data_IF_314135152220
#
_entry.id   IF_314135152220
#
_cell.length_a   1.000
_cell.length_b   1.000
_cell.length_c   1.000
_cell.angle_alpha   90.00
_cell.angle_beta   90.00
_cell.angle_gamma   90.00
#
_symmetry.space_group_name_H-M   'P 1'
#
loop_
_entity.id
_entity.type
_entity.pdbx_description
1 polymer ?
#
# COMPACT_ATOMS: atom_id res chain seq x y z
N UNK A 1 20.28 26.76 44.48
CA UNK A 1 19.31 26.26 44.36
C UNK A 1 19.35 24.73 44.89
N UNK A 2 18.29 24.23 46.35
CA UNK A 2 18.24 23.21 47.16
C UNK A 2 18.20 21.38 46.40
N UNK A 3 18.31 20.72 46.92
CA UNK A 3 18.43 19.43 45.88
C UNK A 3 16.54 18.93 46.09
N UNK A 4 15.78 18.99 47.08
CA UNK A 4 14.40 19.34 46.87
C UNK A 4 13.80 20.02 45.80
N UNK A 5 14.01 21.26 45.73
CA UNK A 5 13.45 22.22 44.47
C UNK A 5 13.88 21.79 43.08
N UNK A 6 14.98 21.41 42.71
CA UNK A 6 15.35 20.29 41.85
C UNK A 6 14.93 19.21 41.70
N UNK A 7 14.69 18.39 42.16
CA UNK A 7 13.75 17.17 42.38
C UNK A 7 12.23 17.31 41.97
N UNK A 8 11.52 18.33 42.30
CA UNK A 8 10.26 19.10 42.02
C UNK A 8 10.33 19.54 40.38
N UNK A 9 11.01 20.57 40.37
CA UNK A 9 11.76 20.74 38.79
C UNK A 9 11.34 19.77 37.73
N UNK A 10 12.18 18.56 37.98
CA UNK A 10 12.09 17.12 37.54
C UNK A 10 10.81 16.63 37.89
N UNK A 11 10.20 16.28 38.74
CA UNK A 11 8.57 16.00 38.14
C UNK A 11 8.09 16.31 37.69
N UNK A 12 7.91 17.81 37.38
CA UNK A 12 6.77 18.32 36.66
C UNK A 12 7.43 18.49 35.37
N UNK A 13 8.75 18.19 35.00
CA UNK A 13 9.08 17.91 33.49
C UNK A 13 8.52 16.33 33.10
N UNK A 14 8.89 15.51 33.71
CA UNK A 14 8.26 14.40 33.68
C UNK A 14 6.88 13.75 33.77
N UNK A 15 6.21 14.69 34.64
CA UNK A 15 4.87 14.44 34.43
C UNK A 15 4.08 15.04 33.05
N UNK A 16 4.58 16.19 32.88
CA UNK A 16 4.35 17.02 31.36
C UNK A 16 4.53 16.37 29.89
N UNK A 17 5.58 15.65 30.70
CA UNK A 17 6.32 14.80 29.52
C UNK A 17 5.26 13.42 28.94
N UNK A 18 4.82 12.86 30.47
CA UNK A 18 3.73 11.97 30.35
C UNK A 18 2.45 12.16 29.53
N UNK A 19 2.03 13.00 30.11
CA UNK A 19 0.75 13.90 29.06
C UNK A 19 0.86 14.26 27.64
N UNK A 20 1.87 14.74 27.43
CA UNK A 20 2.53 15.08 25.86
C UNK A 20 2.32 13.90 25.16
N UNK A 21 2.88 12.67 26.31
CA UNK A 21 3.08 11.18 25.54
C UNK A 21 1.75 10.66 25.18
N UNK A 22 0.89 10.72 26.11
CA UNK A 22 -0.52 10.22 26.21
C UNK A 22 -1.63 10.72 25.12
N UNK A 23 -0.79 12.72 25.09
CA UNK A 23 -2.17 13.32 24.12
C UNK A 23 -1.38 12.92 22.50
N UNK A 24 -0.39 12.35 22.32
CA UNK A 24 0.32 12.07 21.13
C UNK A 24 -0.06 10.70 20.91
N UNK A 25 -0.08 9.86 21.82
CA UNK A 25 -0.59 8.11 21.62
C UNK A 25 -2.05 8.53 21.12
N UNK A 26 -3.17 9.29 21.80
CA UNK A 26 -4.26 9.65 21.42
C UNK A 26 -4.58 10.27 19.82
N UNK A 27 -3.77 11.32 19.63
CA UNK A 27 -3.56 11.70 18.09
C UNK A 27 -3.53 10.60 17.35
N UNK A 28 -2.71 9.91 17.41
CA UNK A 28 -1.74 8.75 16.60
C UNK A 28 -2.83 8.00 16.37
N UNK A 29 -3.76 7.24 17.44
CA UNK A 29 -4.51 6.64 17.32
C UNK A 29 -5.80 7.03 16.40
N UNK A 30 -6.25 7.58 16.60
CA UNK A 30 -7.61 8.87 16.41
C UNK A 30 -7.09 9.59 14.78
N UNK A 31 -6.18 10.22 14.54
CA UNK A 31 -6.15 10.67 12.89
C UNK A 31 -5.20 10.15 12.43
N UNK A 32 -4.02 9.93 12.60
CA UNK A 32 -3.35 9.06 12.11
C UNK A 32 -3.55 7.93 11.01
N UNK A 33 -4.38 7.02 11.73
CA UNK A 33 -4.77 5.53 11.37
C UNK A 33 -5.13 5.71 9.58
N UNK A 34 -6.17 6.56 9.76
CA UNK A 34 -6.86 7.23 8.41
C UNK A 34 -6.40 7.84 7.59
N UNK A 35 -5.09 8.54 7.62
CA UNK A 35 -4.35 9.22 6.53
C UNK A 35 -2.83 8.55 6.24
N UNK A 36 -2.68 7.25 6.58
CA UNK A 36 -1.72 6.28 6.04
C UNK A 36 -1.99 5.35 5.40
N UNK A 37 -3.24 4.76 5.54
CA UNK A 37 -4.33 3.51 4.86
C UNK A 37 -4.82 3.89 3.27
N UNK A 38 -3.34 4.79 2.55
CA UNK A 38 -3.47 5.43 1.28
C UNK A 38 -2.36 4.95 0.69
N UNK A 39 -2.93 4.50 -1.17
CA UNK A 39 -2.06 4.46 -1.98
C UNK A 39 -0.61 5.33 -1.95
N UNK A 40 0.91 4.82 -2.03
CA UNK A 40 2.08 5.63 -2.01
C UNK A 40 1.78 6.34 -3.19
N UNK A 41 2.51 7.45 -3.23
CA UNK A 41 2.66 8.89 -4.42
C UNK A 41 3.83 8.49 -5.16
N UNK A 42 4.71 7.40 -4.59
CA UNK A 42 6.13 7.03 -5.07
C UNK A 42 6.74 5.51 -5.74
N UNK A 43 4.86 5.43 -6.09
CA UNK A 43 5.11 4.14 -6.87
C UNK A 43 6.00 4.21 -8.40
N UNK A 44 7.02 2.99 -8.24
CA UNK A 44 7.87 3.09 -9.49
C UNK A 44 8.12 1.39 -9.46
N UNK A 45 7.33 0.67 -10.11
CA UNK A 45 7.57 -0.75 -10.36
C UNK A 45 7.46 -1.64 -11.57
N UNK A 46 8.50 -2.47 -11.64
CA UNK A 46 8.12 -3.30 -12.75
C UNK A 46 7.54 -4.89 -12.87
N UNK A 47 6.76 -5.04 -13.13
CA UNK A 47 6.14 -6.23 -12.70
C UNK A 47 6.56 -7.24 -13.97
N UNK A 48 6.87 -8.45 -14.34
CA UNK A 48 7.22 -9.33 -14.99
C UNK A 48 6.69 -10.28 -14.75
N UNK A 49 5.76 -10.90 -16.05
CA UNK A 49 5.34 -12.34 -16.19
C UNK A 49 5.88 -13.14 -17.55
N UNK A 50 6.55 -14.48 -17.09
CA UNK A 50 6.67 -15.06 -18.16
C UNK A 50 5.93 -16.19 -18.01
N UNK A 51 5.69 -17.35 -19.01
CA UNK A 51 4.39 -18.20 -20.02
C UNK A 51 4.89 -18.20 -21.43
N UNK A 52 4.12 -18.96 -21.76
CA UNK A 52 3.79 -19.30 -23.15
C UNK A 52 2.52 -19.54 -24.24
N UNK A 53 2.48 -19.41 -25.02
CA UNK A 53 1.08 -19.14 -25.74
C UNK A 53 1.43 -19.47 -27.40
N UNK A 54 0.63 -19.22 -27.60
CA UNK A 54 0.10 -19.42 -29.59
C UNK A 54 0.03 -18.19 -30.17
N UNK A 55 0.90 -17.38 -30.68
CA UNK A 55 1.11 -15.80 -31.69
C UNK A 55 1.39 -16.10 -33.29
N UNK A 56 0.57 -14.84 -33.51
CA UNK A 56 1.31 -14.45 -35.16
C UNK A 56 2.53 -14.19 -35.26
N UNK A 57 3.37 -14.66 -36.14
CA UNK A 57 4.80 -13.80 -36.34
C UNK A 57 4.38 -12.65 -37.16
N UNK A 58 5.07 -11.83 -36.47
CA UNK A 58 4.97 -10.12 -37.12
C UNK A 58 5.21 -10.28 -38.45
N UNK A 59 6.45 -10.72 -38.78
CA UNK A 59 7.04 -10.90 -40.15
C UNK A 59 6.22 -11.66 -41.22
N UNK A 60 5.26 -12.69 -40.80
CA UNK A 60 4.59 -13.06 -41.43
C UNK A 60 2.84 -12.27 -42.13
N UNK A 61 2.74 -11.12 -41.60
CA UNK A 61 2.09 -9.93 -42.05
C UNK A 61 2.38 -9.49 -43.77
N UNK A 62 3.73 -9.26 -44.02
CA UNK A 62 4.54 -8.98 -45.62
C UNK A 62 4.64 -11.05 -46.24
N UNK A 63 4.35 -11.70 -45.84
CA UNK A 63 4.24 -13.09 -46.70
C UNK A 63 2.84 -13.39 -47.61
N UNK A 64 3.52 -14.33 -47.84
CA UNK A 64 2.41 -15.26 -48.72
C UNK A 64 0.96 -15.85 -47.72
N UNK A 65 1.08 -16.04 -46.55
CA UNK A 65 0.34 -16.36 -45.52
C UNK A 65 0.55 -15.88 -44.06
N UNK A 66 -0.35 -15.51 -43.21
CA UNK A 66 -0.34 -15.46 -41.67
C UNK A 66 0.67 -16.69 -41.06
N UNK A 67 1.25 -16.86 -40.54
CA UNK A 67 1.75 -17.70 -39.62
C UNK A 67 1.57 -17.86 -38.50
N UNK A 68 1.12 -18.77 -37.52
CA UNK A 68 0.91 -18.93 -35.96
C UNK A 68 1.83 -19.93 -35.74
N UNK A 69 2.58 -19.19 -34.68
CA UNK A 69 3.33 -19.98 -33.87
C UNK A 69 2.54 -20.34 -32.91
N UNK A 70 3.42 -22.02 -32.88
CA UNK A 70 2.63 -22.61 -31.02
C UNK A 70 4.05 -22.76 -30.22
N UNK A 71 3.30 -23.03 -28.71
CA UNK A 71 4.25 -23.08 -27.48
C UNK A 71 5.77 -22.13 -27.86
N UNK A 72 5.33 -20.76 -28.38
CA UNK A 72 6.37 -20.07 -28.11
C UNK A 72 6.83 -18.99 -26.45
N UNK A 73 7.46 -18.86 -26.39
CA UNK A 73 7.90 -18.17 -24.87
C UNK A 73 7.52 -16.29 -25.14
N UNK A 74 6.39 -16.67 -24.14
CA UNK A 74 5.85 -14.95 -23.70
C UNK A 74 6.75 -14.44 -22.37
N UNK A 75 6.81 -13.24 -22.68
CA UNK A 75 6.87 -12.64 -21.38
C UNK A 75 6.03 -10.94 -21.40
N UNK A 76 5.33 -10.65 -20.22
CA UNK A 76 4.33 -9.74 -20.16
C UNK A 76 5.03 -8.66 -19.12
N UNK A 77 5.29 -7.52 -19.80
CA UNK A 77 5.84 -6.75 -18.75
C UNK A 77 5.56 -5.10 -18.42
N UNK A 78 5.04 -5.08 -17.25
CA UNK A 78 4.26 -3.91 -16.99
C UNK A 78 5.08 -2.96 -16.05
N UNK A 79 4.85 -1.60 -16.36
CA UNK A 79 5.73 -0.84 -15.61
C UNK A 79 4.75 0.22 -15.15
N UNK A 80 4.53 0.80 -13.91
CA UNK A 80 3.70 1.33 -13.64
C UNK A 80 4.38 2.24 -12.84
N UNK A 81 4.31 3.35 -13.12
CA UNK A 81 4.61 4.83 -12.46
C UNK A 81 3.57 5.94 -12.09
N UNK A 82 4.17 6.96 -10.71
CA UNK A 82 3.03 7.77 -10.72
C UNK A 82 2.94 8.95 -11.50
N UNK A 83 2.13 9.79 -11.77
CA UNK A 83 2.28 10.60 -12.60
C UNK A 83 1.29 12.37 -11.65
N UNK A 84 1.20 13.11 -12.40
CA UNK A 84 0.48 14.39 -12.15
C UNK A 84 -1.43 13.91 -12.47
N UNK A 85 -2.46 14.23 -12.06
CA UNK A 85 -2.25 14.67 -10.58
C UNK A 85 -1.99 13.93 -9.93
N UNK A 86 -1.01 14.10 -8.15
CA UNK A 86 -0.90 13.05 -7.26
C UNK A 86 -0.61 13.95 -5.97
N UNK A 87 -1.66 13.82 -4.98
CA UNK A 87 -1.61 14.68 -4.16
C UNK A 87 -2.30 13.57 -2.68
N UNK A 88 -2.57 14.28 -1.31
CA UNK A 88 -3.13 14.35 -0.53
C UNK A 88 -4.50 12.79 -0.63
N UNK A 89 -5.28 13.05 -1.60
CA UNK A 89 -6.82 12.42 -1.64
C UNK A 89 -6.59 11.15 -3.31
N UNK A 90 -5.64 11.98 -4.19
CA UNK A 90 -5.95 11.12 -5.35
C UNK A 90 -4.33 10.70 -5.59
N UNK A 91 -4.26 9.58 -6.28
CA UNK A 91 -3.52 9.15 -7.31
C UNK A 91 -3.45 9.34 -8.71
N UNK A 92 -2.44 9.52 -9.90
CA UNK A 92 -2.33 9.11 -10.95
C UNK A 92 -1.58 7.92 -11.08
N UNK A 93 -1.73 6.84 -11.73
CA UNK A 93 -1.20 6.03 -12.12
C UNK A 93 -1.12 5.63 -13.47
N UNK A 94 -0.08 5.89 -14.31
CA UNK A 94 0.47 4.98 -15.72
C UNK A 94 0.79 3.82 -15.52
N UNK A 95 0.38 2.94 -16.34
CA UNK A 95 1.06 1.78 -16.45
C UNK A 95 1.34 1.29 -18.07
N UNK A 96 2.32 1.52 -18.53
CA UNK A 96 3.11 0.87 -19.64
C UNK A 96 3.21 -0.93 -19.72
N UNK A 97 2.19 -1.33 -20.55
CA UNK A 97 1.93 -3.03 -20.20
C UNK A 97 2.49 -3.61 -22.37
N UNK A 98 3.58 -4.48 -22.20
CA UNK A 98 4.03 -5.55 -23.39
C UNK A 98 4.25 -6.49 -23.17
N UNK A 99 3.49 -7.25 -24.11
CA UNK A 99 3.68 -8.67 -24.30
C UNK A 99 4.31 -8.94 -26.02
N UNK A 100 5.75 -9.43 -25.50
CA UNK A 100 6.64 -9.70 -26.91
C UNK A 100 7.01 -11.60 -26.29
N UNK A 101 7.50 -12.13 -28.06
CA UNK A 101 7.63 -13.19 -27.76
C UNK A 101 9.90 -13.02 -27.34
N UNK A 102 9.73 -13.49 -26.59
CA UNK A 102 11.36 -14.04 -26.44
C UNK A 102 12.29 -14.80 -27.08
N UNK A 103 11.87 -15.48 -27.36
CA UNK A 103 12.47 -16.14 -29.15
C UNK A 103 13.05 -15.09 -30.36
N UNK A 104 12.13 -14.13 -29.80
CA UNK A 104 12.72 -12.82 -31.20
C UNK A 104 13.48 -11.73 -30.83
N UNK A 105 13.84 -10.94 -31.70
CA UNK A 105 14.52 -10.20 -31.28
C UNK A 105 14.05 -8.64 -31.80
N UNK A 106 14.89 -7.74 -31.15
CA UNK A 106 14.40 -6.31 -31.01
C UNK A 106 12.77 -6.29 -31.54
N UNK A 107 11.86 -5.55 -32.05
CA UNK A 107 10.68 -5.34 -32.29
C UNK A 107 9.77 -6.30 -33.16
N UNK A 108 10.25 -7.38 -33.62
CA UNK A 108 10.24 -8.17 -33.94
C UNK A 108 9.33 -9.05 -33.38
N UNK A 109 9.20 -9.32 -31.85
CA UNK A 109 9.21 -10.10 -30.86
C UNK A 109 7.61 -9.37 -30.25
N UNK A 110 7.55 -7.77 -30.54
CA UNK A 110 6.37 -7.11 -29.90
C UNK A 110 5.19 -7.68 -30.58
N UNK A 111 3.78 -8.31 -29.75
CA UNK A 111 3.14 -8.57 -30.03
C UNK A 111 1.82 -7.70 -29.43
N UNK A 112 1.47 -7.29 -28.50
CA UNK A 112 1.16 -6.28 -27.48
C UNK A 112 1.41 -5.13 -27.14
N UNK A 113 1.28 -3.66 -27.11
CA UNK A 113 1.50 -2.52 -26.28
C UNK A 113 0.84 -1.64 -25.94
N UNK A 114 0.20 -0.84 -24.61
CA UNK A 114 -0.62 -0.38 -24.38
C UNK A 114 -0.02 0.30 -23.14
N UNK A 115 -0.37 2.08 -23.15
CA UNK A 115 0.10 2.84 -22.30
C UNK A 115 -1.72 3.33 -21.61
N UNK A 116 -1.83 2.68 -20.75
CA UNK A 116 -2.98 3.23 -20.16
C UNK A 116 -2.25 4.48 -18.43
N UNK A 117 -3.41 5.27 -18.24
CA UNK A 117 -3.75 5.77 -17.48
C UNK A 117 -4.79 6.15 -16.64
N UNK A 118 -4.81 5.86 -15.17
CA UNK A 118 -5.98 6.23 -14.33
C UNK A 118 -5.81 7.39 -13.08
N UNK A 119 -6.99 7.34 -12.82
CA UNK A 119 -6.46 8.37 -11.64
C UNK A 119 -7.54 7.88 -10.41
N UNK A 120 -6.68 7.43 -9.27
CA UNK A 120 -7.09 6.80 -8.28
C UNK A 120 -7.73 7.81 -6.77
N UNK A 121 -8.37 7.16 -6.21
CA UNK A 121 -8.53 7.48 -5.14
C UNK A 121 -7.87 6.79 -3.81
N UNK A 122 -6.97 7.49 -3.26
CA UNK A 122 -5.94 7.33 -2.37
C UNK A 122 -6.53 6.12 -0.98
N UNK A 123 -7.71 6.62 -1.04
CA UNK A 123 -8.04 5.82 0.24
C UNK A 123 -8.92 4.52 0.04
N UNK A 124 -9.71 4.35 -0.90
CA UNK A 124 -10.53 3.77 -1.78
C UNK A 124 -10.04 2.81 -2.82
N UNK A 125 -9.13 3.18 -3.65
CA UNK A 125 -8.24 2.39 -4.51
C UNK A 125 -9.45 2.60 -6.02
N UNK A 126 -10.95 3.04 -5.85
CA UNK A 126 -11.56 3.50 -6.99
C UNK A 126 -10.97 4.66 -8.01
N UNK A 127 -11.35 4.12 -9.49
CA UNK A 127 -10.99 5.12 -10.14
C UNK A 127 -12.05 6.13 -9.77
N UNK A 128 -11.62 7.69 -10.22
CA UNK A 128 -12.37 9.18 -10.28
C UNK A 128 -12.06 9.69 -11.28
N UNK A 129 -13.52 9.41 -11.75
CA UNK A 129 -13.68 10.71 -12.77
C UNK A 129 -14.63 11.80 -12.51
N UNK A 130 -14.31 12.94 -12.89
CA UNK A 130 -15.07 14.16 -12.76
C UNK A 130 -15.62 15.06 -14.47
N UNK A 131 -16.75 15.56 -14.24
CA UNK A 131 -17.21 16.69 -15.25
C UNK A 131 -15.95 17.24 -16.56
N UNK A 132 -14.91 17.44 -15.89
CA UNK A 132 -13.59 18.29 -16.25
C UNK A 132 -12.84 17.20 -16.77
N UNK A 133 -12.54 16.07 -15.71
CA UNK A 133 -11.38 15.10 -16.21
C UNK A 133 -12.28 13.22 -16.14
N UNK A 134 -11.86 13.35 -17.53
CA UNK A 134 -12.44 11.46 -17.65
C UNK A 134 -12.22 10.64 -16.64
N UNK A 135 -11.09 10.65 -15.41
CA UNK A 135 -10.50 9.78 -14.95
C UNK A 135 -9.29 8.51 -15.03
N UNK A 136 -9.55 8.23 -16.47
CA UNK A 136 -8.46 7.58 -17.48
C UNK A 136 -7.89 8.30 -18.66
N UNK A 137 -7.43 7.73 -19.05
CA UNK A 137 -6.96 7.66 -21.03
C UNK A 137 -5.71 6.85 -21.21
N UNK A 138 -6.02 6.42 -22.26
CA UNK A 138 -5.19 5.33 -23.14
C UNK A 138 -4.36 5.99 -24.28
N UNK A 139 -3.08 5.76 -24.52
CA UNK A 139 -2.14 6.45 -25.44
C UNK A 139 -2.73 6.08 -27.08
N UNK A 140 -2.79 6.99 -27.49
CA UNK A 140 -3.70 6.90 -29.18
C UNK A 140 -2.67 5.80 -29.87
N UNK A 141 -3.17 4.34 -30.82
CA UNK A 141 -2.00 3.80 -30.95
C UNK A 141 -1.57 4.76 -32.05
N UNK A 142 -0.23 4.10 -32.41
CA UNK A 142 0.47 4.44 -33.31
C UNK A 142 1.66 3.53 -34.05
N UNK A 143 1.55 3.87 -35.60
CA UNK A 143 2.53 2.98 -35.91
C UNK A 143 3.84 3.24 -35.49
N UNK A 144 5.10 2.56 -35.59
CA UNK A 144 6.43 2.31 -35.40
C UNK A 144 7.30 3.85 -35.97
N UNK A 145 6.84 3.92 -37.04
CA UNK A 145 7.37 4.72 -37.37
C UNK A 145 6.83 6.39 -37.52
N UNK A 146 5.98 6.65 -36.48
CA UNK A 146 5.66 7.84 -36.32
C UNK A 146 6.22 8.50 -35.55
N UNK A 147 6.67 10.00 -35.42
CA UNK A 147 8.04 10.40 -34.78
C UNK A 147 7.47 11.76 -34.09
N UNK A 148 5.75 11.64 -34.18
CA UNK A 148 5.14 13.04 -33.34
C UNK A 148 5.06 12.78 -31.95
N UNK A 149 5.07 13.08 -30.54
CA UNK A 149 5.11 13.01 -29.58
C UNK A 149 3.35 12.12 -29.31
N UNK A 150 3.25 11.51 -28.78
CA UNK A 150 2.05 10.23 -28.14
C UNK A 150 1.14 11.52 -27.74
N UNK A 151 0.15 11.10 -28.04
CA UNK A 151 -1.36 11.72 -27.62
C UNK A 151 -2.31 10.52 -27.04
N UNK A 152 -3.12 11.21 -26.15
CA UNK A 152 -4.07 10.23 -25.09
C UNK A 152 -5.52 10.30 -25.91
N UNK A 153 -6.44 9.48 -25.61
CA UNK A 153 -7.86 9.27 -25.79
C UNK A 153 -7.99 9.02 -24.52
N UNK A 154 -9.45 10.25 -24.30
CA UNK A 154 -10.13 9.84 -23.10
C UNK A 154 -10.57 8.33 -23.20
N UNK A 155 -10.07 7.97 -21.67
CA UNK A 155 -10.85 6.34 -21.54
C UNK A 155 -11.35 6.45 -20.20
N UNK A 156 -12.46 6.71 -19.34
CA UNK A 156 -12.83 6.46 -18.75
C UNK A 156 -12.87 5.25 -17.61
N UNK A 157 -12.75 5.31 -16.73
CA UNK A 157 -12.07 3.93 -15.46
C UNK A 157 -12.96 3.93 -15.04
N UNK A 158 -14.12 2.36 -14.27
CA UNK A 158 -14.95 2.56 -13.40
C UNK A 158 -14.05 1.00 -12.71
N UNK A 159 -14.51 1.07 -10.92
CA UNK A 159 -13.86 0.33 -10.54
C UNK A 159 -12.55 0.66 -10.11
N UNK A 160 -11.85 -0.63 -9.57
CA UNK A 160 -10.53 -0.38 -9.59
C UNK A 160 -9.25 -1.00 -10.40
N UNK A 161 -8.12 -0.14 -10.41
CA UNK A 161 -7.17 -0.62 -11.50
C UNK A 161 -6.09 -0.62 -10.82
N UNK A 162 -5.03 -1.45 -11.41
CA UNK A 162 -3.71 -1.93 -10.73
C UNK A 162 -3.63 -2.40 -9.41
N UNK A 163 -4.48 -2.02 -8.58
CA UNK A 163 -4.14 -2.22 -7.20
C UNK A 163 -5.49 -2.26 -6.30
N UNK A 164 -5.66 -3.17 -5.33
CA UNK A 164 -7.02 -3.31 -4.25
C UNK A 164 -6.80 -2.41 -3.58
N UNK A 165 -7.76 -1.97 -2.55
CA UNK A 165 -7.51 -1.11 -1.27
C UNK A 165 -6.94 -1.47 -0.32
N UNK A 166 -6.79 -0.30 0.79
CA UNK A 166 -6.07 -0.97 1.95
C UNK A 166 -7.75 -1.87 2.62
N UNK A 167 -7.02 -2.69 3.99
CA UNK A 167 -8.56 -3.48 4.37
C UNK A 167 -8.84 -4.43 3.40
N UNK A 168 -8.19 -4.62 2.19
CA UNK A 168 -9.07 -5.61 1.07
C UNK A 168 -10.40 -6.44 1.92
N UNK A 169 -11.03 -6.54 1.28
CA UNK A 169 -12.06 -7.62 2.09
C UNK A 169 -12.40 -8.92 0.83
N UNK A 170 -13.47 -9.38 1.75
CA UNK A 170 -13.95 -11.18 0.83
C UNK A 170 -14.86 -10.82 0.15
N UNK A 171 -14.71 -10.26 -0.83
CA UNK A 171 -15.71 -9.63 -1.71
C UNK A 171 -15.52 -9.63 -3.04
N UNK A 172 -16.49 -9.27 -3.89
CA UNK A 172 -16.47 -9.11 -5.56
C UNK A 172 -16.20 -7.83 -5.42
N UNK A 173 -15.12 -7.33 -6.48
CA UNK A 173 -14.88 -5.93 -6.59
C UNK A 173 -15.04 -5.92 -8.05
N UNK A 174 -15.56 -4.87 -8.84
CA UNK A 174 -15.33 -3.88 -10.46
C UNK A 174 -14.15 -3.92 -10.34
N UNK A 175 -13.57 -4.35 -11.45
CA UNK A 175 -12.21 -3.98 -11.79
C UNK A 175 -12.00 -3.98 -13.18
N UNK A 176 -11.30 -2.93 -13.60
CA UNK A 176 -11.17 -2.17 -14.73
C UNK A 176 -10.10 -3.44 -15.81
N UNK A 177 -10.82 -3.45 -17.17
CA UNK A 177 -10.06 -4.27 -18.19
C UNK A 177 -9.78 -2.61 -19.49
N UNK A 178 -8.86 -2.96 -19.27
CA UNK A 178 -8.20 -1.59 -20.54
C UNK A 178 -8.47 -1.97 -21.75
N UNK A 179 -8.41 -2.87 -22.17
CA UNK A 179 -8.38 -3.75 -23.76
C UNK A 179 -10.03 -4.07 -23.74
N UNK A 180 -10.69 -4.68 -23.07
CA UNK A 180 -12.21 -4.32 -23.35
C UNK A 180 -12.91 -2.74 -22.69
N UNK A 181 -12.27 -2.19 -22.13
CA UNK A 181 -12.81 -1.19 -22.03
C UNK A 181 -13.95 -0.96 -21.24
N UNK A 182 -13.90 -1.43 -20.32
CA UNK A 182 -15.20 -1.76 -19.40
C UNK A 182 -14.58 -2.14 -17.86
N UNK A 183 -15.38 -2.38 -16.73
CA UNK A 183 -14.92 -2.82 -15.68
C UNK A 183 -15.62 -4.75 -15.85
N UNK A 184 -15.53 -5.46 -15.08
CA UNK A 184 -15.54 -6.64 -14.62
C UNK A 184 -15.56 -7.56 -13.27
N UNK A 185 -16.46 -8.20 -12.55
CA UNK A 185 -16.13 -8.73 -11.25
C UNK A 185 -14.75 -9.37 -11.63
N UNK A 186 -14.35 -8.99 -10.45
CA UNK A 186 -13.34 -9.80 -9.59
C UNK A 186 -13.32 -10.23 -8.00
N UNK A 187 -13.84 -11.89 -8.58
CA UNK A 187 -14.34 -12.29 -7.45
C UNK A 187 -13.42 -13.22 -6.64
N UNK A 188 -13.51 -13.08 -5.30
CA UNK A 188 -12.88 -13.65 -4.18
C UNK A 188 -12.87 -15.34 -4.23
N UNK A 189 -11.87 -16.06 -4.52
CA UNK A 189 -12.14 -17.86 -4.86
C UNK A 189 -11.08 -18.07 -3.67
N UNK A 190 -10.69 -17.58 -2.82
CA UNK A 190 -9.48 -18.21 -1.51
C UNK A 190 -8.62 -17.73 -1.20
N UNK A 191 -7.46 -18.39 -0.57
CA UNK A 191 -6.31 -17.73 0.19
C UNK A 191 -5.22 -18.72 -0.13
N UNK A 192 -4.26 -18.03 -0.18
CA UNK A 192 -2.99 -18.79 -0.64
C UNK A 192 -1.63 -18.00 -0.02
N UNK A 193 -0.58 -18.67 0.75
CA UNK A 193 -0.25 -18.37 0.73
C UNK A 193 1.49 -18.16 -0.23
N UNK A 194 2.05 -16.71 -0.24
CA UNK A 194 3.03 -16.64 -1.20
C UNK A 194 4.12 -16.16 -0.87
N UNK A 195 5.26 -16.85 -0.78
CA UNK A 195 6.26 -16.29 -0.22
C UNK A 195 6.54 -15.75 1.66
N UNK A 196 5.14 -16.69 2.09
CA UNK A 196 5.32 -16.30 3.71
C UNK A 196 4.05 -15.30 3.78
N UNK A 197 3.59 -14.60 2.73
CA UNK A 197 2.39 -14.12 2.98
C UNK A 197 1.08 -14.27 2.63
N UNK A 198 0.16 -14.13 3.62
CA UNK A 198 -1.27 -14.76 3.62
C UNK A 198 -1.88 -13.95 2.80
N UNK A 199 -2.31 -14.05 0.93
CA UNK A 199 -2.96 -13.58 0.02
C UNK A 199 -4.24 -13.81 -0.25
N UNK A 200 -5.30 -12.74 -0.65
CA UNK A 200 -6.88 -13.20 -0.90
C UNK A 200 -6.46 -13.54 -2.68
N UNK A 201 -6.66 -14.65 -3.21
CA UNK A 201 -7.13 -14.68 -4.72
C UNK A 201 -8.44 -14.31 -4.49
N UNK A 202 -8.45 -13.56 -5.87
CA UNK A 202 -9.55 -13.24 -6.77
C UNK A 202 -9.41 -13.34 -8.42
N UNK A 203 -10.47 -14.06 -8.85
CA UNK A 203 -10.36 -14.18 -10.02
C UNK A 203 -11.42 -13.22 -11.06
N UNK A 204 -11.07 -12.68 -12.20
CA UNK A 204 -11.66 -11.80 -13.39
C UNK A 204 -11.60 -12.47 -14.25
N UNK A 205 -12.84 -12.69 -15.06
CA UNK A 205 -13.52 -12.94 -16.05
C UNK A 205 -13.81 -12.49 -17.23
N UNK A 206 -12.92 -12.29 -18.34
CA UNK A 206 -13.58 -11.23 -19.91
C UNK A 206 -13.56 -12.53 -20.59
N UNK A 207 -15.35 -12.84 -21.17
CA UNK A 207 -15.52 -13.35 -21.80
C UNK A 207 -15.63 -14.93 -22.00
N UNK A 208 -14.82 -15.67 -20.94
CA UNK A 208 -14.89 -16.80 -20.44
C UNK A 208 -15.83 -17.05 -19.27
N UNK A 209 -16.28 -18.48 -18.91
CA UNK A 209 -17.03 -18.66 -17.60
C UNK A 209 -15.83 -18.91 -16.89
N UNK A 210 -15.93 -19.35 -15.84
CA UNK A 210 -15.48 -19.78 -14.37
C UNK A 210 -14.60 -20.76 -14.71
N UNK A 211 -15.09 -22.02 -15.76
CA UNK A 211 -14.22 -23.17 -16.41
C UNK A 211 -13.46 -22.71 -17.52
N UNK A 212 -13.24 -21.46 -17.46
CA UNK A 212 -12.42 -21.23 -19.03
C UNK A 212 -12.68 -21.77 -20.15
N UNK A 213 -14.04 -21.39 -20.63
CA UNK A 213 -14.64 -22.33 -21.43
C UNK A 213 -15.28 -20.47 -22.12
N UNK A 214 -14.67 -20.56 -23.17
CA UNK A 214 -15.16 -19.04 -24.49
C UNK A 214 -16.88 -19.33 -24.19
N UNK A 215 -17.32 -18.30 -23.70
CA UNK A 215 -18.68 -17.87 -23.40
C UNK A 215 -19.34 -16.69 -24.26
N UNK A 216 -18.57 -15.47 -23.82
CA UNK A 216 -18.86 -14.27 -24.44
C UNK A 216 -17.37 -13.23 -25.15
N UNK A 217 -17.15 -13.70 -25.57
CA UNK A 217 -15.95 -12.97 -26.22
C UNK A 217 -16.65 -11.70 -26.57
N UNK A 218 -15.71 -10.61 -26.16
CA UNK A 218 -15.58 -8.87 -26.42
C UNK A 218 -15.21 -9.06 -27.77
N UNK A 219 -16.39 -8.59 -28.96
CA UNK A 219 -15.24 -7.78 -29.96
C UNK A 219 -14.41 -6.39 -29.62
N UNK A 220 -13.32 -6.65 -30.17
CA UNK A 220 -11.90 -6.01 -29.91
C UNK A 220 -12.50 -4.13 -29.83
N UNK A 221 -12.58 -3.81 -28.65
CA UNK A 221 -12.61 -2.15 -28.81
C UNK A 221 -11.71 -1.18 -29.34
N UNK A 222 -11.23 -0.71 -30.65
CA UNK A 222 -10.85 -0.21 -31.25
C UNK A 222 -10.37 1.17 -30.51
N UNK A 223 -9.43 1.12 -30.88
CA UNK A 223 -8.87 2.94 -30.16
C UNK A 223 -8.27 3.66 -31.18
N UNK A 224 -8.79 3.03 -32.57
CA UNK A 224 -8.17 4.01 -34.06
C UNK A 224 -9.93 4.32 -34.47
N UNK A 225 -9.76 5.40 -34.99
CA UNK A 225 -10.73 6.32 -35.98
C UNK A 225 -11.25 5.07 -37.04
N UNK A 226 -12.98 4.59 -37.03
CA UNK A 226 -13.17 3.89 -37.46
C UNK A 226 -13.67 2.53 -37.28
N UNK A 227 -12.80 2.11 -36.45
CA UNK A 227 -12.88 0.54 -36.23
C UNK A 227 -11.46 0.19 -37.31
N UNK A 228 -10.64 0.55 -37.83
CA UNK A 228 -10.01 0.08 -38.42
C UNK A 228 -8.73 -1.22 -38.22
N UNK A 229 -8.69 -1.57 -36.66
CA UNK A 229 -8.32 -3.06 -36.48
C UNK A 229 -9.03 -3.40 -35.98
N UNK A 230 -10.65 -3.51 -35.77
CA UNK A 230 -11.99 -4.38 -35.46
C UNK A 230 -11.72 -5.47 -36.40
N UNK A 231 -11.61 -5.37 -37.64
CA UNK A 231 -12.24 -6.49 -38.60
C UNK A 231 -10.77 -6.35 -39.86
N UNK A 232 -10.35 -6.89 -40.29
CA UNK A 232 -9.43 -7.14 -41.50
C UNK A 232 -10.10 -8.37 -42.08
N UNK A 233 -10.36 -7.68 -43.62
CA UNK A 233 -10.36 -8.18 -45.03
C UNK A 233 -8.66 -9.04 -45.65
N UNK A 234 -8.88 -10.28 -45.90
CA UNK A 234 -7.55 -10.56 -46.53
C UNK A 234 -8.15 -11.89 -47.26
N UNK A 235 -7.38 -12.48 -48.60
CA UNK A 235 -7.72 -13.16 -49.22
C UNK A 235 -7.70 -15.09 -48.02
N UNK A 236 -7.97 -15.38 -49.16
CA UNK A 236 -8.42 -16.98 -48.31
C UNK A 236 -6.66 -17.53 -48.10
N UNK A 237 -6.52 -17.73 -48.96
CA UNK A 237 -4.84 -17.89 -49.14
C UNK A 237 -3.87 -17.34 -48.25
N UNK A 238 -4.12 -15.97 -47.56
CA UNK A 238 -3.36 -15.67 -46.26
C UNK A 238 -3.98 -16.05 -45.38
N UNK A 239 -5.28 -16.59 -44.83
CA UNK A 239 -5.96 -17.01 -43.94
C UNK A 239 -5.50 -18.60 -43.39
N UNK A 240 -4.99 -19.21 -44.37
CA UNK A 240 -4.49 -20.11 -44.59
C UNK A 240 -5.91 -21.26 -44.80
N UNK A 241 -6.78 -20.59 -45.28
CA UNK A 241 -7.96 -21.23 -45.23
C UNK A 241 -8.18 -22.08 -46.47
N UNK A 242 -8.85 -23.35 -46.83
CA UNK A 242 -9.48 -24.22 -48.05
C UNK A 242 -10.28 -23.45 -48.81
N UNK A 243 -10.13 -23.54 -50.56
CA UNK A 243 -11.05 -23.08 -50.65
C UNK A 243 -10.60 -22.35 -52.47
N UNK A 244 -11.01 -21.53 -52.92
CA UNK A 244 -10.65 -20.29 -53.64
C UNK A 244 -9.88 -19.49 -53.19
N UNK A 245 -8.34 -19.72 -53.55
CA UNK A 245 -6.92 -19.18 -52.53
C UNK A 245 -7.28 -17.21 -52.79
N UNK A 246 -8.03 -16.74 -53.72
CA UNK A 246 -8.77 -15.37 -54.24
C UNK A 246 -10.02 -14.42 -52.93
N UNK A 247 -10.46 -15.72 -52.92
CA UNK A 247 -12.03 -15.39 -51.98
C UNK A 247 -11.44 -14.69 -50.95
N UNK A 248 -12.04 -12.92 -50.92
CA UNK A 248 -11.79 -11.86 -50.01
C UNK A 248 -12.69 -12.09 -48.93
N UNK A 249 -11.77 -12.96 -47.57
CA UNK A 249 -12.75 -13.31 -46.13
C UNK A 249 -12.28 -12.21 -45.30
N UNK A 250 -13.45 -11.55 -44.57
CA UNK A 250 -13.18 -10.87 -43.46
C UNK A 250 -13.32 -11.34 -42.60
N UNK A 251 -12.61 -11.18 -41.43
CA UNK A 251 -12.75 -11.68 -39.99
C UNK A 251 -12.42 -10.54 -39.14
N UNK A 252 -13.46 -10.48 -37.61
CA UNK A 252 -13.41 -9.75 -36.90
C UNK A 252 -12.80 -9.88 -35.55
N UNK A 253 -12.08 -9.11 -35.00
CA UNK A 253 -11.29 -8.97 -34.09
C UNK A 253 -12.13 -9.39 -32.82
N UNK A 254 -11.63 -10.82 -31.93
CA UNK A 254 -12.49 -10.67 -30.52
C UNK A 254 -10.94 -10.82 -29.43
N UNK A 255 -11.37 -10.20 -27.99
CA UNK A 255 -11.10 -10.68 -26.95
C UNK A 255 -11.49 -11.36 -26.11
N UNK A 256 -10.63 -12.41 -25.21
CA UNK A 256 -11.14 -12.76 -23.95
C UNK A 256 -10.10 -12.91 -23.34
N UNK A 257 -10.21 -13.24 -21.33
CA UNK A 257 -9.49 -13.21 -20.88
C UNK A 257 -9.57 -13.37 -19.50
N UNK A 258 -8.91 -14.24 -18.90
CA UNK A 258 -8.83 -14.64 -17.57
C UNK A 258 -7.72 -14.16 -16.63
N UNK A 259 -8.00 -13.52 -15.88
CA UNK A 259 -6.94 -13.36 -14.65
C UNK A 259 -7.31 -14.01 -13.12
N UNK A 260 -5.92 -13.95 -12.72
CA UNK A 260 -6.37 -14.60 -11.21
C UNK A 260 -5.34 -13.65 -10.42
N UNK A 261 -5.62 -12.73 -8.92
CA UNK A 261 -4.39 -11.71 -8.19
C UNK A 261 -4.23 -12.44 -7.27
N UNK A 262 -3.51 -12.61 -6.71
CA UNK A 262 -3.03 -12.86 -5.07
C UNK A 262 -2.70 -11.37 -4.09
N UNK A 263 -3.72 -11.42 -3.82
CA UNK A 263 -3.99 -9.97 -3.09
C UNK A 263 -3.18 -9.88 -1.72
N UNK A 264 -2.12 -8.99 -1.06
CA UNK A 264 -2.52 -8.66 0.33
C UNK A 264 -3.49 -7.97 0.93
N UNK A 265 -4.25 -8.57 1.88
CA UNK A 265 -5.53 -8.33 2.72
C UNK A 265 -5.08 -7.08 3.17
N UNK A 266 -3.76 -6.60 3.82
CA UNK A 266 -3.56 -5.88 4.47
C UNK A 266 -3.39 -3.81 3.53
N UNK A 267 -2.25 -4.41 3.02
CA UNK A 267 -2.39 -3.08 2.21
C UNK A 267 -3.00 -2.83 0.60
N UNK A 268 -3.59 -3.91 0.01
CA UNK A 268 -4.27 -4.32 -1.15
C UNK A 268 -3.30 -4.49 -2.19
N UNK A 269 -2.22 -4.46 -2.30
CA UNK A 269 -0.77 -4.97 -3.15
C UNK A 269 -1.20 -6.13 -3.90
N UNK A 270 -1.02 -5.92 -5.61
CA UNK A 270 -1.72 -7.41 -5.51
C UNK A 270 -0.02 -7.86 -5.86
N UNK A 271 0.57 -8.58 -5.22
CA UNK A 271 2.07 -9.64 -4.59
C UNK A 271 2.12 -10.57 -6.10
N UNK A 272 1.28 -11.42 -6.62
CA UNK A 272 1.42 -12.32 -7.55
C UNK A 272 0.30 -12.38 -8.75
N UNK A 273 0.17 -12.38 -10.32
CA UNK A 273 -0.94 -12.24 -11.06
C UNK A 273 -0.48 -13.42 -12.14
N UNK A 274 -1.50 -14.17 -12.66
CA UNK A 274 -1.26 -15.02 -13.55
C UNK A 274 -2.27 -14.07 -14.45
N UNK A 275 -2.46 -14.60 -15.86
CA UNK A 275 -3.09 -13.93 -17.10
C UNK A 275 -2.90 -15.15 -18.07
N UNK A 276 -4.39 -16.05 -18.65
CA UNK A 276 -4.64 -16.30 -19.72
C UNK A 276 -5.09 -15.05 -20.92
N UNK A 277 -4.78 -14.69 -21.41
CA UNK A 277 -5.08 -13.87 -22.47
C UNK A 277 -5.00 -14.09 -23.93
N UNK A 278 -6.33 -14.14 -24.56
CA UNK A 278 -6.36 -14.37 -26.12
C UNK A 278 -7.48 -13.30 -26.98
N UNK A 279 -6.31 -12.74 -28.10
CA UNK A 279 -7.30 -12.03 -28.86
C UNK A 279 -6.90 -12.72 -29.95
N UNK A 280 -7.98 -12.84 -31.09
CA UNK A 280 -7.82 -13.88 -31.78
C UNK A 280 -9.19 -13.04 -33.32
N UNK A 281 -8.86 -13.35 -34.61
CA UNK A 281 -9.74 -13.03 -35.61
C UNK A 281 -10.48 -14.10 -35.86
N UNK A 282 -11.82 -14.08 -36.13
CA UNK A 282 -13.07 -15.23 -36.31
C UNK A 282 -14.11 -14.68 -37.39
N UNK A 283 -15.01 -15.46 -37.86
CA UNK A 283 -16.21 -14.90 -38.63
C UNK A 283 -17.17 -15.50 -37.92
N UNK A 284 -16.82 -16.40 -36.40
CA UNK A 284 -18.36 -16.70 -35.24
C UNK A 284 -17.40 -16.35 -34.25
N UNK A 285 -17.72 -15.72 -33.33
CA UNK A 285 -17.15 -15.35 -32.34
C UNK A 285 -16.63 -16.27 -31.06
N UNK A 286 -17.44 -17.51 -31.19
CA UNK A 286 -16.96 -19.03 -30.05
C UNK A 286 -16.51 -19.84 -30.90
N UNK A 287 -15.34 -19.41 -31.92
CA UNK A 287 -14.77 -20.17 -32.83
C UNK A 287 -13.36 -19.49 -33.39
N UNK A 288 -12.45 -19.41 -32.24
CA UNK A 288 -11.19 -18.73 -32.87
C UNK A 288 -10.43 -19.01 -34.14
N UNK A 289 -10.48 -18.39 -35.33
CA UNK A 289 -9.99 -19.01 -36.18
C UNK A 289 -8.18 -19.15 -36.51
N UNK A 290 -8.20 -17.83 -36.03
CA UNK A 290 -6.87 -17.33 -36.08
C UNK A 290 -6.13 -16.20 -34.70
N UNK A 291 -5.33 -17.19 -34.14
CA UNK A 291 -4.51 -16.27 -33.11
C UNK A 291 -3.86 -15.35 -33.36
N UNK A 292 -4.25 -14.28 -32.55
CA UNK A 292 -3.02 -12.87 -32.78
C UNK A 292 -2.66 -13.08 -31.45
N UNK A 293 -2.87 -13.54 -30.56
CA UNK A 293 -1.78 -13.73 -29.26
C UNK A 293 -3.15 -14.34 -28.58
N UNK A 294 -2.63 -15.54 -28.19
CA UNK A 294 -3.35 -16.75 -26.89
C UNK A 294 -2.12 -17.08 -26.21
N UNK A 295 -2.53 -16.26 -25.06
CA UNK A 295 -1.49 -16.97 -23.88
C UNK A 295 -1.71 -16.66 -22.60
N UNK A 296 -1.05 -17.60 -21.94
CA UNK A 296 -0.77 -17.50 -20.16
C UNK A 296 0.62 -17.45 -19.52
N UNK A 297 0.66 -16.32 -18.97
CA UNK A 297 1.86 -15.79 -18.50
C UNK A 297 1.28 -15.37 -16.45
N UNK A 298 2.69 -15.77 -15.71
CA UNK A 298 2.41 -15.73 -14.83
C UNK A 298 3.33 -14.89 -13.99
N UNK A 299 3.36 -14.61 -12.94
CA UNK A 299 4.37 -13.25 -12.32
C UNK A 299 5.68 -14.08 -12.14
N UNK A 300 6.69 -13.79 -12.39
CA UNK A 300 8.24 -14.33 -12.30
C UNK A 300 8.43 -13.84 -10.82
N UNK A 301 9.56 -15.42 -10.33
CA UNK A 301 9.74 -15.00 -8.99
C UNK A 301 10.58 -13.71 -8.27
N UNK A 302 10.90 -13.15 -9.30
CA UNK A 302 11.70 -11.47 -8.89
C UNK A 302 10.76 -10.38 -8.89
N UNK A 303 9.77 -10.78 -9.35
CA UNK A 303 8.32 -9.63 -9.42
C UNK A 303 7.50 -10.18 -7.85
N UNK A 304 7.57 -11.24 -7.36
CA UNK A 304 6.89 -11.60 -6.68
C UNK A 304 7.59 -11.68 -5.15
N UNK A 305 8.79 -11.78 -5.24
CA UNK A 305 9.96 -11.60 -4.39
C UNK A 305 9.77 -9.88 -4.25
N UNK A 306 9.68 -8.98 -5.16
CA UNK A 306 9.69 -7.39 -5.29
C UNK A 306 8.34 -6.79 -4.58
N UNK A 307 7.32 -7.57 -4.99
CA UNK A 307 5.89 -7.02 -4.70
C UNK A 307 5.97 -7.72 -3.03
N UNK A 308 6.16 -9.00 -2.97
CA UNK A 308 5.49 -9.06 -1.32
C UNK A 308 6.50 -8.30 -0.16
N UNK A 309 7.87 -8.24 -0.47
CA UNK A 309 8.73 -7.03 -0.12
C UNK A 309 8.12 -5.54 0.00
N UNK A 310 7.88 -5.27 -1.08
CA UNK A 310 6.66 -4.06 -1.33
C UNK A 310 5.44 -3.47 -0.20
N UNK A 311 4.75 -4.79 -0.25
CA UNK A 311 3.53 -5.08 0.74
C UNK A 311 4.04 -5.18 2.20
N UNK A 312 5.46 -5.86 2.24
CA UNK A 312 6.19 -6.06 3.82
C UNK A 312 6.22 -4.66 4.40
N UNK A 313 6.53 -3.97 3.59
CA UNK A 313 7.08 -2.29 4.08
C UNK A 313 6.13 -1.42 4.25
N UNK A 314 4.68 -1.94 3.61
CA UNK A 314 3.84 -1.18 3.72
C UNK A 314 2.90 -1.62 4.90
N UNK A 315 2.77 -2.46 5.28
CA UNK A 315 2.08 -3.09 6.24
C UNK A 315 3.47 -2.72 7.79
N UNK A 316 4.51 -2.52 7.35
CA UNK A 316 5.12 -2.49 8.42
C UNK A 316 4.99 -0.42 9.22
N UNK A 317 4.88 0.54 7.92
CA UNK A 317 4.50 1.30 7.66
C UNK A 317 3.38 1.80 8.42
N UNK A 318 2.36 0.83 7.93
CA UNK A 318 1.08 0.80 8.34
C UNK A 318 0.89 0.47 10.17
N UNK A 319 1.89 -0.42 10.51
CA UNK A 319 1.92 -0.69 11.75
C UNK A 319 2.47 0.00 12.80
N UNK A 320 3.87 0.42 12.27
CA UNK A 320 4.29 1.61 13.35
C UNK A 320 3.45 2.74 13.75
N UNK A 321 3.02 3.18 12.76
CA UNK A 321 1.72 4.62 12.93
C UNK A 321 0.64 4.12 13.58
N UNK A 322 0.10 2.82 12.98
CA UNK A 322 -1.63 2.59 13.51
C UNK A 322 -1.64 1.95 15.21
N UNK A 323 0.10 1.10 15.57
CA UNK A 323 -0.01 -0.05 16.13
C UNK A 323 1.27 0.81 17.36
N UNK A 324 2.60 0.70 17.07
CA UNK A 324 3.57 0.35 17.66
C UNK A 324 3.97 1.75 18.18
N UNK A 325 3.69 3.16 17.63
CA UNK A 325 3.53 4.11 18.51
C UNK A 325 2.68 4.71 19.43
N UNK A 326 1.80 4.20 19.21
CA UNK A 326 0.60 4.39 20.22
C UNK A 326 0.75 3.53 21.27
N UNK A 327 0.97 2.29 21.03
CA UNK A 327 1.09 1.73 22.51
C UNK A 327 2.65 2.14 23.04
N UNK A 328 3.97 2.26 21.95
CA UNK A 328 4.54 2.72 22.83
C UNK A 328 4.23 3.91 23.67
N UNK A 329 4.26 5.02 23.12
CA UNK A 329 3.75 6.68 23.49
C UNK A 329 3.01 6.19 24.91
N UNK A 330 1.89 5.80 25.14
CA UNK A 330 0.93 4.99 26.47
C UNK A 330 1.71 4.54 26.94
N UNK A 331 2.63 3.27 27.11
CA UNK A 331 2.75 2.82 28.00
C UNK A 331 3.59 3.96 28.11
N UNK A 332 5.29 4.59 27.73
CA UNK A 332 5.82 5.54 28.47
C UNK A 332 5.39 6.87 28.80
N UNK A 333 4.36 7.14 28.56
CA UNK A 333 3.33 8.13 28.94
C UNK A 333 2.96 7.86 30.60
N UNK A 334 2.27 6.66 30.68
CA UNK A 334 1.96 6.16 32.06
C UNK A 334 3.83 6.17 32.92
N UNK A 335 4.62 5.21 32.50
CA UNK A 335 5.38 4.82 33.53
C UNK A 335 5.91 6.70 33.53
N UNK A 336 6.40 7.75 32.74
CA UNK A 336 6.54 9.03 33.24
C UNK A 336 5.74 9.67 34.15
N UNK A 337 4.09 9.77 34.28
CA UNK A 337 2.97 10.07 34.96
C UNK A 337 3.39 9.47 35.91
N UNK A 338 3.10 8.10 36.58
CA UNK A 338 3.57 7.47 37.91
C UNK A 338 4.62 7.88 38.27
N UNK A 339 5.37 7.34 37.57
CA UNK A 339 7.43 8.37 37.70
C UNK A 339 7.78 9.39 38.26
N UNK A 340 6.60 10.64 37.47
CA UNK A 340 6.82 11.89 38.27
C UNK A 340 6.05 12.07 39.27
N UNK A 341 4.99 11.52 39.73
CA UNK A 341 3.95 11.55 40.54
C UNK A 341 4.93 11.21 42.13
N UNK A 342 5.44 9.82 41.96
CA UNK A 342 6.24 9.08 42.73
C UNK A 342 7.55 10.13 43.40
N UNK A 343 8.20 10.44 42.04
CA UNK A 343 9.26 11.36 42.90
C UNK A 343 8.66 12.68 43.16
N UNK A 344 7.01 13.17 42.87
CA UNK A 344 6.93 14.77 43.79
C UNK A 344 6.19 14.36 44.74
N UNK A 345 6.16 13.02 45.00
CA UNK A 345 5.79 12.64 46.56
C UNK A 345 6.26 12.54 47.41
N UNK A 346 8.08 11.95 46.94
CA UNK A 346 8.90 11.84 48.12
C UNK A 346 10.13 13.22 48.12
N UNK A 347 9.52 13.75 47.05
CA UNK A 347 10.11 15.72 47.23
C UNK A 347 9.56 16.38 48.54
N UNK A 348 8.46 16.17 48.53
CA UNK A 348 6.98 16.67 49.93
C UNK A 348 7.67 15.84 50.94
N UNK A 349 7.56 14.40 50.98
CA UNK A 349 7.96 13.75 52.26
C UNK A 349 9.42 14.03 52.84
N UNK A 350 10.86 14.67 51.91
CA UNK A 350 12.23 15.11 52.37
C UNK A 350 11.94 16.36 53.07
N UNK A 351 10.87 17.46 52.62
CA UNK A 351 11.09 18.77 53.11
C UNK A 351 10.13 18.67 54.15
N UNK A 352 9.27 17.93 54.71
CA UNK A 352 8.99 17.74 55.97
C UNK A 352 9.30 16.88 56.84
N UNK A 353 10.42 16.23 56.83
CA UNK A 353 11.39 15.40 57.85
C UNK A 353 12.26 16.63 58.14
N UNK A 354 12.58 17.86 57.20
CA UNK A 354 13.38 18.99 57.54
C UNK A 354 12.93 20.28 58.12
N UNK A 355 11.85 20.25 58.30
CA UNK A 355 11.07 21.14 58.63
C UNK A 355 10.71 20.91 60.67
N UNK A 356 11.76 20.92 61.66
CA UNK A 356 11.48 21.11 62.51
C UNK A 356 10.53 22.08 63.12
N UNK A 357 8.91 20.98 64.01
CA UNK A 357 8.44 22.31 64.57
C UNK A 357 8.74 23.12 65.39
N UNK A 358 10.11 23.07 66.23
CA UNK A 358 10.72 23.42 67.15
C UNK A 358 11.64 24.65 66.45
N UNK A 359 10.88 25.81 66.87
CA UNK A 359 12.10 26.72 67.22
C UNK A 359 11.08 28.34 66.18
N UNK A 360 10.29 29.19 66.45
CA UNK A 360 9.69 30.06 66.43
C UNK A 360 9.04 31.03 67.38
N UNK A 361 9.90 31.13 68.73
CA UNK A 361 9.05 32.30 70.00
C UNK A 361 10.61 33.06 69.84
N UNK A 362 10.48 34.13 69.79
CA UNK A 362 11.06 35.52 70.15
C UNK A 362 11.62 36.26 68.92
N UNK A 363 11.68 37.10 68.36
CA UNK A 363 11.76 38.69 69.01
C UNK A 363 11.71 39.90 68.61
N UNK A 364 10.44 40.86 68.69
CA UNK A 364 10.55 42.01 68.52
C UNK A 364 9.60 42.74 69.23
N UNK A 365 9.78 43.52 70.64
CA UNK A 365 8.93 44.04 70.68
C UNK A 365 9.29 45.38 70.84
N UNK A 366 7.78 46.74 70.87
CA UNK A 366 8.25 48.12 71.36
C UNK A 366 6.64 48.25 71.82
N UNK A 367 7.03 48.73 73.53
CA UNK A 367 5.66 49.54 73.86
C UNK A 367 4.28 48.91 74.48
N UNK A 368 3.93 48.71 76.01
CA UNK A 368 2.87 49.11 76.55
C UNK A 368 2.56 48.43 78.08
N UNK A 369 3.24 48.89 79.23
CA UNK A 369 2.50 49.80 80.39
C UNK A 369 1.72 48.14 81.04
N UNK A 370 2.78 48.34 82.53
CA UNK A 370 2.01 48.02 84.32
C UNK A 370 0.57 46.85 83.73
N UNK A 371 0.83 45.75 84.98
CA UNK A 371 1.11 46.15 86.28
C UNK A 371 1.41 44.72 87.27
N UNK A 372 2.38 44.45 88.53
CA UNK A 372 1.40 43.78 89.30
C UNK A 372 1.38 42.05 89.71
N UNK A 373 2.57 41.67 90.26
CA UNK A 373 2.13 40.83 90.96
C UNK A 373 2.69 39.26 90.81
N UNK A 374 3.05 38.23 92.19
CA UNK A 374 4.60 37.71 92.36
C UNK A 374 4.71 36.23 91.75
N UNK A 375 5.86 36.15 91.86
CA UNK A 375 6.67 34.58 91.60
C UNK A 375 5.85 33.94 93.26
N UNK A 376 6.86 32.72 93.18
CA UNK A 376 7.53 31.93 92.54
C UNK A 376 6.56 30.63 92.63
N UNK A 377 7.40 29.16 92.58
CA UNK A 377 8.20 28.52 93.08
C UNK A 377 8.82 27.01 92.10
N UNK A 378 10.16 26.88 91.66
CA UNK A 378 10.61 25.66 92.33
C UNK A 378 9.98 24.05 91.94
N UNK A 379 11.12 22.94 91.13
CA UNK A 379 12.62 23.23 91.13
C UNK A 379 12.59 21.87 90.31
N UNK A 380 14.07 22.04 89.13
CA UNK A 380 15.38 20.80 89.45
C UNK A 380 15.53 19.95 88.74
N UNK A 381 15.91 19.54 87.86
CA UNK A 381 16.76 18.67 86.98
C UNK A 381 17.60 17.78 88.15
N UNK A 382 17.33 16.42 87.76
CA UNK A 382 18.51 15.86 87.90
C UNK A 382 18.58 14.67 86.91
N UNK A 383 19.24 14.83 86.26
CA UNK A 383 19.99 13.40 85.08
C UNK A 383 21.85 13.43 85.78
N UNK A 384 21.91 12.09 86.32
CA UNK A 384 23.27 11.59 86.82
C UNK A 384 23.91 11.46 85.51
N UNK A 385 24.98 11.66 85.10
CA UNK A 385 26.13 11.43 84.49
C UNK A 385 27.23 10.47 85.71
N UNK A 386 27.61 9.34 85.07
CA UNK A 386 28.75 9.02 84.70
C UNK A 386 29.22 7.87 83.22
N UNK A 387 29.95 8.58 82.11
CA UNK A 387 31.70 8.75 81.64
C UNK A 387 31.97 7.58 81.64
N UNK A 388 32.45 7.44 80.28
CA UNK A 388 33.73 7.39 79.64
C UNK A 388 33.79 5.98 78.74
N UNK A 389 33.65 5.96 77.63
CA UNK A 389 34.21 5.41 76.27
C UNK A 389 35.61 4.89 77.03
N UNK A 390 35.20 3.36 76.08
CA UNK A 390 36.84 2.82 75.33
C UNK A 390 36.72 2.05 74.20
N UNK A 391 37.21 1.77 72.88
CA UNK A 391 37.10 1.05 71.77
C UNK A 391 37.97 0.15 71.07
N UNK A 392 38.47 -0.31 70.31
CA UNK A 392 37.97 -1.61 69.97
C UNK A 392 39.31 -2.84 69.89
N UNK A 393 38.88 -4.03 69.26
CA UNK A 393 39.68 -4.64 68.02
C UNK A 393 38.56 -5.37 67.31
N UNK A 394 39.59 -5.36 65.97
CA UNK A 394 39.39 -6.01 65.00
C UNK A 394 39.00 -7.67 64.34
N UNK A 395 38.97 -7.70 62.58
CA UNK A 395 37.76 -8.13 62.66
C UNK A 395 38.32 -10.27 62.04
N UNK A 396 37.51 -10.47 61.54
CA UNK A 396 37.10 -11.95 60.60
C UNK A 396 38.01 -13.08 60.94
N UNK A 397 36.51 -14.17 60.90
CA UNK A 397 36.51 -15.07 60.08
C UNK A 397 36.01 -15.84 59.63
#
# INVERSE_FOLDING_TARGET
MNRAGMLRIAAFGIIGLGAALLIAALLLSTYTAGKIKKIPLDIDMSLVSDGTGTALDPASLSGERFVIDKNVPLVSQQQITVESPANADVVTLQAGTTVRRSDKQQDNGLLLAMVDTVTLNRSTALAVSDDTHPGGSVQKPRTIEDVKPPTNIALPHEGLAYRFPFDTEKKTYAYFDPIAQKPFDANYDGEDDVNGLTTYRFTQNVGYDADGKLVEPIKYASLYDNDEDGEVTARAALWGLPGDPYEPITMTRYYAAQRTFWVDPVTGTIVKAEEHANHYYARDPLKPEMALADYKVTSNEQTVESQVAAARDERDRVALWSRILPISFTAAGLVALVGGALLGMFSVRAESALIDPGLDNADHGFFGKDETGPMPAAEAATEKLPAQRREPPPPDR
#
